data_IF_862833462313
#
_entry.id   IF_862833462313
#
_cell.length_a   1.000
_cell.length_b   1.000
_cell.length_c   1.000
_cell.angle_alpha   90.00
_cell.angle_beta   90.00
_cell.angle_gamma   90.00
#
_symmetry.space_group_name_H-M   'P 1'
#
loop_
_entity.id
_entity.type
_entity.pdbx_description
1 polymer ?
#
# COMPACT_ATOMS: atom_id res chain seq x y z
N UNK A 1 -7.91 -40.52 37.56
CA UNK A 1 -7.39 -41.30 38.68
C UNK A 1 -7.08 -39.80 39.35
N UNK A 2 -7.79 -39.92 40.70
CA UNK A 2 -8.23 -40.09 41.70
C UNK A 2 -9.27 -38.98 42.44
N UNK A 3 -10.83 -39.69 42.48
CA UNK A 3 -11.54 -39.25 43.54
C UNK A 3 -11.19 -39.27 44.89
N UNK A 4 -10.74 -38.03 45.70
CA UNK A 4 -10.93 -38.26 47.71
C UNK A 4 -12.17 -37.35 47.44
N UNK A 5 -12.97 -38.14 48.41
CA UNK A 5 -14.03 -37.96 49.29
C UNK A 5 -13.66 -37.82 50.37
N UNK A 6 -13.75 -36.72 50.76
CA UNK A 6 -13.34 -36.62 52.25
C UNK A 6 -15.05 -35.67 53.14
N UNK A 7 -15.85 -36.33 53.40
CA UNK A 7 -17.10 -36.21 54.52
C UNK A 7 -16.63 -35.99 55.70
N UNK A 8 -16.47 -34.62 56.39
CA UNK A 8 -16.36 -34.45 57.92
C UNK A 8 -17.57 -33.31 58.59
N UNK A 9 -18.17 -34.49 58.87
CA UNK A 9 -19.89 -33.74 59.33
C UNK A 9 -19.35 -33.54 60.86
N UNK A 10 -19.03 -32.32 60.45
CA UNK A 10 -19.31 -31.66 62.28
C UNK A 10 -20.72 -30.60 62.58
N UNK A 11 -22.03 -31.30 62.63
CA UNK A 11 -23.07 -30.24 63.40
C UNK A 11 -22.63 -29.47 64.67
N UNK A 12 -22.56 -28.61 64.00
CA UNK A 12 -22.78 -27.39 65.39
C UNK A 12 -23.95 -27.64 66.40
N UNK A 13 -24.06 -28.23 67.05
CA UNK A 13 -25.17 -28.24 68.53
C UNK A 13 -26.04 -27.28 68.38
N UNK A 14 -26.97 -27.34 68.86
CA UNK A 14 -28.26 -26.62 69.13
C UNK A 14 -28.08 -26.48 70.47
N UNK A 15 -27.44 -25.42 70.98
CA UNK A 15 -27.70 -24.74 72.51
C UNK A 15 -29.09 -24.62 72.53
N UNK A 16 -29.80 -25.45 73.31
CA UNK A 16 -31.09 -25.10 73.84
C UNK A 16 -30.97 -23.92 74.67
N UNK A 17 -31.33 -22.84 74.36
CA UNK A 17 -31.90 -21.62 75.03
C UNK A 17 -33.16 -21.77 75.54
N UNK A 18 -33.41 -21.88 76.65
CA UNK A 18 -34.86 -21.52 77.28
C UNK A 18 -35.36 -20.50 76.38
N UNK A 19 -37.01 -22.20 75.96
CA UNK A 19 -38.07 -20.83 74.90
C UNK A 19 -39.17 -21.39 75.89
N UNK A 20 -38.85 -21.44 77.50
CA UNK A 20 -40.09 -21.76 78.37
C UNK A 20 -40.41 -19.95 78.51
N UNK A 21 -42.43 -19.65 77.71
CA UNK A 21 -42.82 -18.61 77.83
C UNK A 21 -43.68 -17.90 76.86
N UNK A 22 -42.87 -18.21 75.76
CA UNK A 22 -44.04 -17.39 74.59
C UNK A 22 -44.98 -18.36 74.04
N UNK A 23 -45.78 -17.86 73.46
CA UNK A 23 -47.12 -18.03 73.22
C UNK A 23 -46.93 -19.00 71.77
N UNK A 24 -47.81 -19.52 71.22
CA UNK A 24 -47.69 -20.21 69.77
C UNK A 24 -47.62 -19.12 68.87
N UNK A 25 -48.40 -18.19 68.75
CA UNK A 25 -48.28 -17.04 68.23
C UNK A 25 -47.32 -15.90 67.94
N UNK A 26 -46.76 -15.47 69.13
CA UNK A 26 -45.34 -15.00 69.35
C UNK A 26 -44.34 -15.77 68.77
N UNK A 27 -44.26 -17.01 68.73
CA UNK A 27 -43.17 -18.00 68.35
C UNK A 27 -43.25 -17.44 66.64
N UNK A 28 -44.59 -17.54 65.63
CA UNK A 28 -45.14 -18.03 64.54
C UNK A 28 -44.76 -16.51 64.18
N UNK A 29 -45.05 -15.33 65.14
CA UNK A 29 -44.79 -13.91 64.91
C UNK A 29 -42.99 -13.71 64.80
N UNK A 30 -42.58 -14.20 65.44
CA UNK A 30 -40.95 -13.93 65.96
C UNK A 30 -40.41 -14.70 64.46
N UNK A 31 -40.65 -15.83 64.15
CA UNK A 31 -40.51 -16.77 63.17
C UNK A 31 -40.35 -16.22 61.42
N UNK A 32 -41.39 -15.51 61.33
CA UNK A 32 -42.02 -14.40 60.19
C UNK A 32 -41.63 -13.08 60.23
N UNK A 33 -40.81 -12.55 61.30
CA UNK A 33 -40.23 -11.26 61.44
C UNK A 33 -38.77 -11.58 61.27
N UNK A 34 -37.90 -12.74 61.66
CA UNK A 34 -36.59 -13.40 61.14
C UNK A 34 -36.67 -13.76 59.61
N UNK A 35 -37.88 -14.55 59.20
CA UNK A 35 -37.56 -14.44 57.75
C UNK A 35 -38.03 -13.36 56.88
N UNK A 36 -38.30 -12.41 57.19
CA UNK A 36 -38.77 -11.20 56.36
C UNK A 36 -36.99 -10.22 56.68
N UNK A 37 -36.53 -10.22 57.88
CA UNK A 37 -34.93 -9.41 57.92
C UNK A 37 -34.68 -10.48 57.07
N UNK A 38 -34.52 -11.84 56.81
CA UNK A 38 -33.42 -12.63 56.01
C UNK A 38 -33.62 -12.41 54.78
N UNK A 39 -35.07 -12.52 54.06
CA UNK A 39 -35.36 -11.83 52.91
C UNK A 39 -34.92 -10.41 52.40
N UNK A 40 -35.21 -9.64 53.38
CA UNK A 40 -34.84 -8.24 53.16
C UNK A 40 -32.94 -7.98 52.78
N UNK A 41 -32.14 -8.75 53.89
CA UNK A 41 -30.42 -8.81 53.80
C UNK A 41 -30.31 -9.71 52.55
N UNK A 42 -30.50 -10.30 52.09
CA UNK A 42 -30.29 -11.38 50.87
C UNK A 42 -30.88 -10.16 49.84
N UNK A 43 -31.94 -9.78 49.63
CA UNK A 43 -31.89 -8.98 48.48
C UNK A 43 -31.28 -7.66 48.80
N UNK A 44 -30.93 -6.73 49.72
CA UNK A 44 -29.75 -5.95 49.83
C UNK A 44 -28.58 -6.46 48.89
N UNK A 45 -27.60 -7.81 49.52
CA UNK A 45 -26.70 -8.31 48.77
C UNK A 45 -26.64 -8.56 47.16
N UNK A 46 -27.73 -9.39 47.11
CA UNK A 46 -28.26 -9.30 46.05
C UNK A 46 -28.00 -8.40 44.51
N UNK A 47 -28.82 -7.30 45.16
CA UNK A 47 -28.83 -5.65 44.29
C UNK A 47 -27.94 -5.36 44.13
N UNK A 48 -26.57 -5.44 45.01
CA UNK A 48 -25.40 -4.43 45.68
C UNK A 48 -24.18 -5.14 44.47
N UNK A 49 -24.29 -6.96 44.90
CA UNK A 49 -23.95 -7.83 43.64
C UNK A 49 -23.63 -7.57 42.50
N UNK A 50 -25.36 -7.71 41.89
CA UNK A 50 -25.41 -7.24 40.58
C UNK A 50 -24.98 -6.07 40.04
N UNK A 51 -25.12 -5.01 41.13
CA UNK A 51 -24.43 -3.76 40.69
C UNK A 51 -22.72 -4.00 40.51
N UNK A 52 -22.43 -4.06 41.59
CA UNK A 52 -20.71 -4.50 41.47
C UNK A 52 -20.54 -5.56 39.60
N UNK A 53 -21.04 -6.56 39.87
CA UNK A 53 -21.02 -7.35 38.59
C UNK A 53 -21.11 -6.45 36.79
N UNK A 54 -22.37 -5.75 37.20
CA UNK A 54 -22.27 -5.13 36.42
C UNK A 54 -21.26 -3.54 36.06
N UNK A 55 -21.28 -3.24 37.06
CA UNK A 55 -19.87 -2.31 36.90
C UNK A 55 -18.73 -2.72 36.76
N UNK A 56 -18.25 -3.91 37.00
CA UNK A 56 -16.86 -4.54 37.06
C UNK A 56 -16.99 -4.97 35.17
N UNK A 57 -18.12 -5.51 34.79
CA UNK A 57 -17.95 -6.17 33.52
C UNK A 57 -18.03 -4.98 32.37
N UNK A 58 -18.55 -3.19 32.96
CA UNK A 58 -18.35 -2.17 32.29
C UNK A 58 -17.13 -2.05 32.26
N UNK A 59 -16.86 -1.89 33.05
CA UNK A 59 -14.98 -1.15 33.07
C UNK A 59 -14.28 -1.94 32.53
N UNK A 60 -14.26 -3.23 32.61
CA UNK A 60 -13.21 -4.73 31.77
C UNK A 60 -13.63 -4.14 30.46
N UNK A 61 -14.89 -3.76 29.80
CA UNK A 61 -14.93 -3.68 28.47
C UNK A 61 -14.98 -2.40 27.99
N UNK A 62 -14.79 -1.43 29.01
CA UNK A 62 -14.14 -0.17 28.13
C UNK A 62 -12.46 -0.39 28.39
N UNK A 63 -11.76 -0.72 29.61
CA UNK A 63 -10.71 -1.26 29.48
C UNK A 63 -9.90 -2.10 28.31
N UNK A 64 -11.05 -3.05 27.42
CA UNK A 64 -10.85 -4.29 26.38
C UNK A 64 -10.48 -2.76 25.19
N UNK A 65 -11.50 -2.15 24.78
CA UNK A 65 -12.13 -1.07 24.01
C UNK A 65 -10.63 0.04 23.78
N UNK A 66 -10.01 0.37 25.08
CA UNK A 66 -8.84 1.30 25.34
C UNK A 66 -7.45 0.68 24.61
N UNK A 67 -7.56 -0.83 25.16
CA UNK A 67 -5.97 -1.59 24.84
C UNK A 67 -6.20 -1.57 23.28
N UNK A 68 -7.47 -2.07 22.96
CA UNK A 68 -7.37 -2.64 21.08
C UNK A 68 -7.33 -1.04 20.40
N UNK A 69 -7.74 0.01 21.02
CA UNK A 69 -7.85 1.13 20.40
C UNK A 69 -6.82 1.98 20.11
N UNK A 70 -5.96 1.80 21.23
CA UNK A 70 -4.33 2.07 21.46
C UNK A 70 -3.33 1.61 20.47
N UNK A 71 -3.41 -0.32 20.79
CA UNK A 71 -3.01 -0.97 20.01
C UNK A 71 -2.82 -0.80 18.67
N UNK A 72 -4.37 -0.81 18.03
CA UNK A 72 -4.75 -0.04 16.74
C UNK A 72 -4.14 1.15 15.98
N UNK A 73 -4.38 2.20 17.21
CA UNK A 73 -3.42 3.16 17.04
C UNK A 73 -2.00 3.21 16.92
N UNK A 74 -1.35 2.45 18.00
CA UNK A 74 -0.07 2.16 17.81
C UNK A 74 0.36 1.33 16.50
N UNK A 75 0.01 0.79 16.12
CA UNK A 75 -0.02 -0.05 14.87
C UNK A 75 0.00 0.67 13.50
N UNK A 76 -0.52 1.64 13.52
CA UNK A 76 -0.71 1.99 12.31
C UNK A 76 0.91 2.92 12.02
N UNK A 77 1.53 2.94 11.29
CA UNK A 77 3.34 3.24 11.05
C UNK A 77 2.73 4.70 10.39
N UNK A 78 4.03 5.73 10.99
CA UNK A 78 3.55 6.75 10.56
C UNK A 78 3.92 7.01 9.40
N UNK A 79 3.24 8.04 8.68
CA UNK A 79 3.35 8.61 7.19
C UNK A 79 4.67 8.49 7.43
N UNK A 80 5.92 7.80 6.55
CA UNK A 80 6.88 8.10 6.20
C UNK A 80 7.52 8.71 4.73
N UNK A 81 8.11 10.03 4.61
CA UNK A 81 8.46 10.10 3.17
C UNK A 81 9.05 9.13 2.42
N UNK A 82 8.15 9.59 1.04
CA UNK A 82 8.68 8.65 0.10
C UNK A 82 9.94 8.80 -0.62
N UNK A 83 10.94 8.05 -1.39
CA UNK A 83 11.79 8.15 -1.85
C UNK A 83 12.23 8.78 -2.38
N UNK A 84 13.34 9.47 -2.79
CA UNK A 84 13.81 10.74 -3.34
C UNK A 84 13.80 10.07 -4.82
N UNK A 85 13.80 10.67 -6.09
CA UNK A 85 13.57 10.48 -7.31
C UNK A 85 12.19 9.80 -7.84
N UNK A 86 11.23 10.06 -6.61
CA UNK A 86 9.85 9.20 -7.21
C UNK A 86 8.44 10.57 -6.54
N UNK A 87 9.18 11.59 -6.83
CA UNK A 87 7.86 12.82 -6.21
C UNK A 87 7.03 12.67 -6.88
N UNK A 88 6.60 12.21 -7.91
CA UNK A 88 5.26 11.74 -9.30
C UNK A 88 4.54 10.75 -8.66
N UNK A 89 4.80 9.99 -7.65
CA UNK A 89 4.77 8.15 -7.44
C UNK A 89 5.29 7.62 -8.54
N UNK A 90 6.30 8.02 -9.79
CA UNK A 90 6.97 7.38 -10.19
C UNK A 90 8.32 7.75 -10.58
N UNK A 91 9.44 7.18 -11.57
CA UNK A 91 10.57 7.56 -11.58
C UNK A 91 10.67 7.81 -12.67
N UNK A 92 11.07 8.90 -13.62
CA UNK A 92 11.69 9.13 -14.53
C UNK A 92 12.86 9.00 -15.08
N UNK A 93 13.18 8.60 -16.33
CA UNK A 93 14.02 7.92 -17.00
C UNK A 93 14.09 8.80 -18.33
N UNK A 94 15.48 9.56 -18.26
CA UNK A 94 16.14 10.15 -19.64
C UNK A 94 16.87 9.57 -20.27
N UNK A 95 17.33 10.62 -21.31
CA UNK A 95 18.32 10.14 -22.57
C UNK A 95 19.75 9.30 -21.36
N UNK A 96 19.72 8.30 -21.75
CA UNK A 96 20.88 7.77 -21.66
C UNK A 96 21.31 6.94 -20.68
N UNK A 97 19.63 6.73 -20.23
CA UNK A 97 19.15 6.13 -18.67
C UNK A 97 19.17 7.27 -17.28
N UNK A 98 19.77 8.13 -17.71
CA UNK A 98 19.76 9.28 -16.47
C UNK A 98 17.94 9.52 -16.37
N UNK A 99 17.98 9.52 -14.75
CA UNK A 99 17.06 9.60 -14.08
C UNK A 99 16.95 11.10 -13.72
N UNK A 100 15.92 11.63 -13.79
CA UNK A 100 15.13 12.87 -13.42
C UNK A 100 15.44 13.19 -11.52
N UNK A 101 16.18 13.60 -11.85
CA UNK A 101 16.05 13.95 -9.95
C UNK A 101 14.73 14.78 -9.32
N UNK A 102 14.51 14.13 -8.28
CA UNK A 102 13.61 15.00 -7.68
C UNK A 102 14.09 14.82 -5.89
N UNK A 103 13.33 15.34 -5.18
CA UNK A 103 13.42 15.33 -3.41
C UNK A 103 12.30 14.58 -3.28
N UNK A 104 12.31 13.64 -2.39
CA UNK A 104 11.58 12.91 -1.04
C UNK A 104 9.88 13.61 -1.56
N UNK A 105 9.28 12.86 -1.59
CA UNK A 105 7.89 13.59 -1.53
C UNK A 105 7.61 13.18 0.01
N UNK A 106 7.37 14.31 1.05
CA UNK A 106 7.22 14.71 2.41
C UNK A 106 5.93 13.76 2.78
N UNK A 107 5.54 13.47 4.17
CA UNK A 107 4.58 12.28 4.16
C UNK A 107 3.44 13.22 3.94
N UNK A 108 2.46 12.84 3.42
CA UNK A 108 0.26 13.65 3.22
C UNK A 108 1.30 14.30 2.21
N UNK A 109 2.07 14.86 1.60
CA UNK A 109 2.19 15.45 0.92
C UNK A 109 1.96 15.04 -0.37
N UNK A 110 1.06 15.72 -1.57
CA UNK A 110 0.57 15.36 -2.53
C UNK A 110 1.87 14.89 -3.60
N UNK A 111 1.65 13.97 -4.45
CA UNK A 111 2.56 14.22 -5.63
C UNK A 111 2.63 14.73 -6.30
N UNK A 112 3.76 15.61 -7.11
CA UNK A 112 4.18 16.60 -7.94
C UNK A 112 4.25 16.04 -9.25
N UNK A 113 3.58 16.13 -10.05
CA UNK A 113 3.85 15.56 -11.68
C UNK A 113 5.54 16.03 -12.15
N UNK A 114 6.10 15.08 -12.93
CA UNK A 114 7.52 15.12 -13.03
C UNK A 114 7.98 16.00 -14.32
N UNK A 115 8.83 16.90 -14.17
CA UNK A 115 8.98 18.08 -15.40
C UNK A 115 8.57 17.63 -16.76
N UNK A 116 7.54 19.00 -16.96
CA UNK A 116 7.48 18.61 -18.86
C UNK A 116 8.67 17.77 -19.71
N UNK A 117 8.41 18.04 -20.63
CA UNK A 117 9.88 16.93 -21.42
C UNK A 117 9.97 18.32 -22.89
N UNK A 118 11.58 17.91 -23.25
CA UNK A 118 10.97 18.93 -24.42
C UNK A 118 9.76 18.42 -25.82
N UNK A 119 9.20 19.56 -25.95
CA UNK A 119 8.53 19.64 -27.19
C UNK A 119 8.58 18.13 -28.33
N UNK A 120 9.45 18.02 -28.59
CA UNK A 120 10.14 16.76 -29.28
C UNK A 120 9.95 15.55 -28.87
N UNK A 121 10.29 15.55 -27.57
CA UNK A 121 10.64 14.17 -27.04
C UNK A 121 9.11 13.72 -26.22
N UNK A 122 8.79 11.76 -26.49
CA UNK A 122 7.64 11.44 -26.04
C UNK A 122 7.85 11.40 -24.95
N UNK A 123 6.79 11.79 -23.95
CA UNK A 123 6.18 11.03 -22.68
C UNK A 123 5.63 10.15 -22.35
N UNK A 124 6.26 8.66 -22.19
CA UNK A 124 5.79 7.18 -21.89
C UNK A 124 5.62 7.54 -20.07
N UNK A 125 4.51 6.83 -19.56
CA UNK A 125 4.32 6.62 -18.45
C UNK A 125 3.72 5.32 -18.27
N UNK A 126 4.07 4.29 -17.43
CA UNK A 126 3.81 3.06 -17.05
C UNK A 126 3.03 2.92 -15.75
N UNK A 127 1.90 2.59 -15.09
CA UNK A 127 1.83 1.96 -14.13
C UNK A 127 1.97 0.46 -14.31
N UNK A 128 2.65 -0.02 -13.56
CA UNK A 128 3.04 -1.40 -13.51
C UNK A 128 2.51 -2.16 -12.52
N UNK A 129 2.71 -3.63 -12.38
CA UNK A 129 2.88 -4.35 -10.83
C UNK A 129 3.46 -5.30 -11.32
N UNK A 130 4.71 -5.72 -10.70
CA UNK A 130 5.83 -6.84 -10.98
C UNK A 130 5.72 -8.13 -10.83
N UNK A 131 3.84 -8.13 -10.25
CA UNK A 131 3.22 -9.92 -10.15
C UNK A 131 2.33 -10.02 -11.47
N UNK A 132 2.45 -8.77 -11.79
CA UNK A 132 1.09 -9.28 -13.02
C UNK A 132 1.54 -9.69 -14.37
N UNK A 133 0.67 -10.39 -14.90
CA UNK A 133 1.36 -11.30 -15.83
C UNK A 133 1.52 -10.14 -17.18
N UNK A 134 0.50 -9.47 -17.55
CA UNK A 134 0.47 -8.98 -18.94
C UNK A 134 1.34 -8.17 -18.70
N UNK A 135 1.92 -7.24 -17.63
CA UNK A 135 2.56 -6.37 -17.30
C UNK A 135 4.02 -7.06 -17.71
N UNK A 136 4.50 -8.42 -17.49
CA UNK A 136 5.62 -9.33 -18.03
C UNK A 136 5.76 -9.28 -19.36
N UNK A 137 4.47 -10.15 -19.91
CA UNK A 137 4.13 -9.93 -21.42
C UNK A 137 4.27 -8.16 -22.20
N UNK A 138 4.19 -7.46 -21.72
CA UNK A 138 4.48 -5.68 -22.36
C UNK A 138 5.79 -5.68 -22.25
N UNK A 139 6.35 -5.87 -21.18
CA UNK A 139 8.07 -5.76 -20.78
C UNK A 139 8.94 -6.47 -21.68
N UNK A 140 8.52 -7.99 -22.17
CA UNK A 140 8.93 -8.72 -23.00
C UNK A 140 8.77 -8.36 -24.71
N UNK A 141 7.65 -8.00 -24.86
CA UNK A 141 6.98 -7.57 -26.24
C UNK A 141 8.02 -6.10 -26.71
N UNK A 142 8.19 -5.16 -25.45
CA UNK A 142 8.70 -3.70 -25.40
C UNK A 142 9.74 -3.19 -25.33
N UNK A 143 10.46 -3.68 -24.74
CA UNK A 143 11.50 -3.26 -23.62
C UNK A 143 12.72 -3.00 -24.74
N UNK A 144 13.05 -3.76 -25.69
CA UNK A 144 14.41 -3.14 -26.53
C UNK A 144 14.07 -2.18 -27.55
N UNK A 145 12.65 -1.90 -28.06
CA UNK A 145 12.30 -0.34 -28.11
C UNK A 145 12.08 0.55 -27.15
N UNK A 146 11.78 0.05 -26.19
CA UNK A 146 12.12 1.30 -25.22
C UNK A 146 12.96 1.47 -24.70
N UNK A 147 14.30 0.53 -24.70
CA UNK A 147 15.47 0.92 -24.67
C UNK A 147 16.14 2.17 -25.53
N UNK A 148 15.83 1.85 -26.82
CA UNK A 148 16.59 2.01 -28.13
C UNK A 148 15.65 3.82 -27.69
N UNK A 149 14.19 4.05 -27.88
CA UNK A 149 13.86 4.99 -27.48
C UNK A 149 14.56 5.97 -26.36
N UNK A 150 14.33 5.30 -25.59
CA UNK A 150 15.01 6.06 -23.89
C UNK A 150 16.78 6.93 -23.95
N UNK A 151 17.32 5.39 -24.43
CA UNK A 151 18.95 6.21 -24.46
C UNK A 151 19.18 6.81 -25.95
N UNK A 152 18.38 6.85 -27.14
CA UNK A 152 18.61 8.22 -28.22
C UNK A 152 17.71 9.31 -27.63
N UNK A 153 17.31 9.78 -26.44
CA UNK A 153 16.00 10.85 -26.08
C UNK A 153 15.45 10.86 -26.70
N UNK A 154 14.82 9.95 -27.89
CA UNK A 154 13.75 10.22 -28.35
C UNK A 154 12.16 10.05 -27.72
N UNK A 155 12.65 9.58 -26.55
CA UNK A 155 11.95 9.01 -25.25
C UNK A 155 11.92 9.66 -24.38
N UNK A 156 10.99 9.81 -22.90
CA UNK A 156 11.39 9.60 -21.63
C UNK A 156 10.49 9.04 -21.23
N UNK A 157 11.02 8.01 -19.85
CA UNK A 157 10.20 6.82 -19.55
C UNK A 157 9.47 6.93 -17.94
N UNK A 158 8.96 7.06 -17.98
CA UNK A 158 8.17 7.25 -15.86
C UNK A 158 7.33 6.08 -15.61
N UNK A 159 8.19 4.88 -15.10
CA UNK A 159 7.79 3.64 -14.11
C UNK A 159 7.02 4.21 -13.11
N UNK A 160 5.98 4.00 -12.61
CA UNK A 160 5.02 4.35 -11.26
C UNK A 160 4.31 2.63 -11.02
N UNK A 161 5.24 2.15 -9.89
CA UNK A 161 5.35 0.44 -9.87
C UNK A 161 3.91 0.66 -8.26
N UNK A 162 3.16 0.18 -8.59
CA UNK A 162 1.93 -0.45 -7.60
C UNK A 162 1.78 -1.66 -7.62
N UNK A 163 0.89 -1.59 -6.22
CA UNK A 163 0.72 -3.27 -5.88
C UNK A 163 -0.55 -3.35 -5.35
N UNK A 164 -1.48 -3.77 -6.94
CA UNK A 164 -2.82 -4.30 -7.00
C UNK A 164 -2.97 -5.67 -6.75
N UNK A 165 -1.43 -6.36 -7.05
CA UNK A 165 -1.69 -7.87 -7.12
C UNK A 165 -1.03 -8.84 -5.64
N UNK A 166 -1.16 -7.87 -4.77
CA UNK A 166 -0.37 -8.94 -3.82
C UNK A 166 -1.40 -10.10 -3.04
N UNK A 167 -3.17 -9.99 -3.42
CA UNK A 167 -3.93 -11.03 -3.16
C UNK A 167 -3.54 -12.17 -3.71
N UNK A 168 -2.56 -12.24 -5.14
CA UNK A 168 -2.14 -13.23 -5.42
C UNK A 168 -0.87 -13.88 -5.26
N UNK A 169 -0.33 -13.46 -4.24
CA UNK A 169 0.50 -13.65 -3.42
C UNK A 169 0.62 -14.82 -2.86
N UNK A 170 -0.45 -15.18 -1.95
CA UNK A 170 -0.44 -16.28 -1.18
C UNK A 170 -0.03 -15.79 0.73
N UNK A 171 -0.24 -14.50 0.10
CA UNK A 171 0.04 -13.74 1.69
C UNK A 171 1.40 -13.08 1.56
N UNK A 172 2.43 -12.93 1.14
CA UNK A 172 3.37 -12.80 1.10
C UNK A 172 3.50 -11.59 0.42
N UNK A 173 2.68 -10.37 -0.10
CA UNK A 173 3.22 -9.42 -0.34
C UNK A 173 4.10 -9.25 -1.52
N UNK A 174 3.91 -10.07 -2.54
CA UNK A 174 5.13 -10.16 -3.66
C UNK A 174 5.37 -8.48 -3.96
N UNK A 175 3.85 -8.21 -4.79
CA UNK A 175 4.05 -6.58 -5.15
C UNK A 175 4.36 -5.86 -4.33
N UNK A 176 3.77 -5.36 -3.41
CA UNK A 176 4.15 -4.23 -2.14
C UNK A 176 5.84 -4.57 -2.07
N UNK A 177 6.18 -5.96 -1.99
CA UNK A 177 7.91 -5.82 -1.43
C UNK A 177 8.80 -5.37 -2.89
N UNK A 178 8.42 -6.01 -3.96
CA UNK A 178 9.20 -5.51 -5.08
C UNK A 178 8.53 -3.99 -5.69
N UNK A 179 7.97 -3.56 -5.47
CA UNK A 179 7.70 -2.28 -5.71
C UNK A 179 8.11 -1.32 -4.34
N UNK A 180 8.71 -1.35 -3.43
CA UNK A 180 9.90 -1.54 -2.05
C UNK A 180 11.08 -1.51 -2.78
N UNK A 181 11.41 -2.70 -3.03
CA UNK A 181 12.63 -2.68 -3.40
C UNK A 181 12.84 -2.13 -4.74
N UNK A 182 11.81 -1.48 -5.82
CA UNK A 182 12.41 -0.53 -7.21
C UNK A 182 12.21 0.98 -6.05
N UNK A 183 11.37 1.23 -5.07
CA UNK A 183 11.66 2.50 -4.27
C UNK A 183 13.10 2.52 -3.85
N UNK A 184 13.66 1.79 -3.35
CA UNK A 184 14.80 1.05 -2.17
C UNK A 184 15.97 1.73 -3.90
N UNK A 185 15.93 0.93 -5.01
CA UNK A 185 16.99 1.23 -5.79
C UNK A 185 16.46 2.97 -6.24
N UNK A 186 15.58 3.51 -6.39
CA UNK A 186 15.02 4.80 -7.27
C UNK A 186 15.83 5.92 -6.05
N UNK A 187 15.79 5.57 -4.55
CA UNK A 187 16.31 6.16 -3.71
C UNK A 187 18.08 6.54 -4.03
N UNK A 188 18.37 5.44 -3.86
CA UNK A 188 19.81 4.96 -3.40
C UNK A 188 20.78 5.27 -4.65
N UNK A 189 20.20 4.53 -5.36
CA UNK A 189 20.59 4.01 -7.39
C UNK A 189 20.18 4.41 -8.04
N UNK A 190 19.31 5.33 -8.25
CA UNK A 190 18.83 5.92 -9.48
C UNK A 190 18.95 5.44 -10.81
N UNK A 191 20.26 5.58 -10.96
CA UNK A 191 20.82 5.16 -12.73
C UNK A 191 20.86 3.65 -12.92
N UNK A 192 20.78 2.69 -11.84
CA UNK A 192 20.30 1.57 -11.58
C UNK A 192 19.21 1.18 -11.74
N UNK A 193 18.14 2.05 -11.76
CA UNK A 193 16.62 1.48 -11.71
C UNK A 193 16.38 1.14 -13.19
N UNK A 194 16.38 1.39 -14.40
CA UNK A 194 16.42 0.62 -15.63
C UNK A 194 16.41 -0.93 -15.77
N UNK A 195 17.70 -0.61 -15.67
CA UNK A 195 18.11 -2.21 -15.60
C UNK A 195 17.16 -3.44 -14.27
N UNK A 196 17.46 -2.77 -13.07
CA UNK A 196 16.31 -3.20 -12.26
C UNK A 196 15.83 -3.68 -12.33
N UNK A 197 14.10 -2.68 -12.28
CA UNK A 197 13.14 -3.02 -13.43
C UNK A 197 13.33 -4.17 -14.37
N UNK A 198 13.80 -3.92 -15.16
CA UNK A 198 14.32 -4.98 -16.12
C UNK A 198 14.51 -6.73 -15.68
N UNK A 199 14.91 -6.65 -15.07
CA UNK A 199 15.63 -7.62 -13.83
C UNK A 199 14.33 -8.70 -12.95
N UNK A 200 13.90 -7.86 -12.50
CA UNK A 200 12.23 -8.05 -11.86
C UNK A 200 11.28 -8.76 -13.13
N UNK A 201 11.07 -8.29 -14.39
CA UNK A 201 10.51 -8.43 -15.24
C UNK A 201 11.33 -10.55 -15.90
N UNK A 202 12.10 -9.90 -16.06
CA UNK A 202 13.09 -11.25 -16.63
C UNK A 202 13.25 -12.60 -15.17
N UNK A 203 12.71 -11.94 -13.73
CA UNK A 203 12.42 -13.33 -13.36
C UNK A 203 10.77 -13.05 -12.49
N UNK A 204 10.30 -12.54 -13.45
CA UNK A 204 8.73 -12.52 -12.86
C UNK A 204 8.04 -13.95 -12.03
N UNK A 205 7.66 -13.90 -11.34
CA UNK A 205 7.19 -14.78 -10.28
C UNK A 205 5.38 -15.40 -10.91
N UNK A 206 5.22 -16.49 -11.29
CA UNK A 206 4.37 -16.81 -11.24
C UNK A 206 3.03 -16.37 -10.57
N UNK A 207 1.85 -15.73 -10.86
CA UNK A 207 0.43 -15.70 -9.83
C UNK A 207 0.03 -17.16 -9.41
N UNK A 208 -0.06 -16.64 -8.17
CA UNK A 208 -0.94 -17.57 -7.02
C UNK A 208 0.37 -18.30 -6.53
N UNK A 209 2.10 -17.81 -6.48
CA UNK A 209 2.87 -18.14 -5.81
C UNK A 209 3.27 -17.20 -4.62
N UNK A 210 4.57 -17.45 -3.77
CA UNK A 210 4.85 -16.20 -2.90
C UNK A 210 5.60 -15.29 -3.36
N UNK A 211 5.82 -15.77 -4.66
CA UNK A 211 6.71 -14.59 -5.35
C UNK A 211 8.30 -15.06 -4.83
N UNK A 212 9.25 -13.90 -5.40
CA UNK A 212 10.43 -14.01 -4.86
C UNK A 212 10.71 -13.69 -3.26
N UNK A 213 11.85 -14.31 -2.51
CA UNK A 213 12.05 -14.02 -1.15
C UNK A 213 12.60 -12.30 -1.24
N UNK A 214 13.24 -11.75 -0.24
CA UNK A 214 13.60 -10.69 -0.47
C UNK A 214 15.44 -10.68 -0.92
N UNK A 215 16.18 -11.96 -0.40
CA UNK A 215 17.14 -12.39 -0.71
C UNK A 215 17.33 -12.70 -2.17
N UNK A 216 16.60 -13.11 -2.49
CA UNK A 216 16.54 -13.13 -4.46
C UNK A 216 16.00 -11.77 -4.61
N UNK A 217 15.08 -10.78 -4.82
CA UNK A 217 15.31 -9.60 -4.92
C UNK A 217 16.79 -8.47 -4.88
N UNK A 218 17.65 -9.03 -3.56
CA UNK A 218 18.68 -8.21 -3.36
C UNK A 218 19.35 -8.90 -4.29
N UNK A 219 19.63 -9.85 -4.90
CA UNK A 219 20.50 -10.57 -5.82
C UNK A 219 20.02 -9.87 -6.89
N UNK A 220 19.03 -10.01 -7.44
CA UNK A 220 18.09 -8.99 -9.34
C UNK A 220 18.97 -7.37 -8.92
N UNK A 221 19.23 -6.90 -7.59
CA UNK A 221 19.22 -5.56 -7.40
C UNK A 221 20.87 -5.02 -7.24
N UNK A 222 21.60 -6.46 -6.80
CA UNK A 222 23.10 -6.87 -6.91
C UNK A 222 23.60 -6.69 -8.79
N UNK A 223 22.81 -7.22 -9.46
CA UNK A 223 22.97 -8.00 -10.91
C UNK A 223 22.91 -6.68 -11.42
N UNK A 224 21.80 -5.54 -11.57
CA UNK A 224 21.87 -4.34 -11.91
C UNK A 224 22.81 -2.90 -11.30
N UNK A 225 23.45 -3.82 -10.59
CA UNK A 225 25.48 -2.84 -10.38
C UNK A 225 25.06 -1.85 -9.77
N UNK A 226 24.39 -1.60 -8.85
CA UNK A 226 23.90 -0.09 -8.01
C UNK A 226 25.45 0.05 -7.66
N UNK A 227 25.45 1.38 -6.61
CA UNK A 227 26.62 2.09 -6.37
C UNK A 227 26.13 1.99 -4.74
N UNK A 228 25.56 1.77 -4.39
CA UNK A 228 24.52 1.81 -2.58
C UNK A 228 24.24 0.60 -2.53
N UNK A 229 24.70 -0.77 -3.13
CA UNK A 229 23.95 -2.15 -2.22
C UNK A 229 23.72 -2.39 -1.45
N UNK A 230 24.65 -1.77 -0.19
CA UNK A 230 24.41 -1.95 1.10
C UNK A 230 23.07 -1.14 1.50
N UNK A 231 22.87 0.16 1.46
CA UNK A 231 21.81 0.58 1.82
C UNK A 231 20.42 0.00 1.01
N UNK A 232 20.86 -0.02 0.01
CA UNK A 232 19.38 -0.67 -0.92
C UNK A 232 18.86 -2.23 -0.26
N UNK A 233 20.21 -3.16 0.34
CA UNK A 233 19.85 -4.21 1.08
C UNK A 233 19.29 -3.97 2.16
N UNK A 234 19.66 -3.47 3.45
CA UNK A 234 19.05 -2.76 4.35
C UNK A 234 17.37 -2.18 3.67
N UNK A 235 17.64 -1.26 2.83
CA UNK A 235 15.73 -0.63 2.84
C UNK A 235 15.04 -1.57 2.59
N UNK A 236 15.55 -2.82 1.29
CA UNK A 236 14.61 -4.02 0.91
C UNK A 236 14.49 -4.51 2.26
N UNK A 237 15.53 -4.70 3.26
CA UNK A 237 15.05 -5.63 4.35
C UNK A 237 13.99 -5.10 5.52
N UNK A 238 14.09 -3.76 5.85
CA UNK A 238 13.73 -2.97 6.80
C UNK A 238 12.23 -2.69 5.87
N UNK A 239 11.42 -3.15 4.77
CA UNK A 239 10.25 -2.83 3.49
C UNK A 239 10.35 -1.12 3.77
N UNK A 240 11.57 -0.39 4.07
CA UNK A 240 11.38 1.00 4.59
C UNK A 240 10.70 1.97 3.43
N UNK A 241 10.24 2.02 2.48
CA UNK A 241 8.74 2.60 1.77
C UNK A 241 7.64 2.09 1.29
N UNK A 242 7.38 0.61 2.32
CA UNK A 242 6.09 0.18 2.34
C UNK A 242 4.94 1.02 2.27
N UNK A 243 4.64 2.12 3.13
CA UNK A 243 3.61 2.37 3.46
C UNK A 243 3.32 3.46 2.01
N UNK A 244 4.85 3.78 1.79
CA UNK A 244 4.59 4.95 0.55
C UNK A 244 3.73 4.24 -0.74
N UNK A 245 4.29 2.86 -1.11
CA UNK A 245 4.00 1.78 -1.92
C UNK A 245 2.31 1.73 -1.68
N UNK A 246 2.02 1.33 -0.54
CA UNK A 246 0.64 1.39 -0.21
C UNK A 246 -0.34 2.62 -0.79
N UNK A 247 0.10 3.81 -0.12
CA UNK A 247 -0.21 5.28 -0.56
C UNK A 247 -0.18 5.40 -2.20
N UNK A 248 1.31 5.06 -2.77
CA UNK A 248 1.10 5.53 -4.09
C UNK A 248 0.02 4.72 -5.21
N UNK A 249 -0.19 3.48 -4.63
CA UNK A 249 -1.06 2.12 -5.16
C UNK A 249 -2.59 3.25 -4.61
N UNK A 250 -3.19 3.36 -4.04
CA UNK A 250 -4.21 3.84 -3.39
C UNK A 250 -4.15 4.87 -4.04
N UNK A 251 -3.14 6.26 -4.53
CA UNK A 251 -3.70 7.51 -5.57
C UNK A 251 -3.76 6.67 -6.63
N UNK A 252 -2.92 6.12 -7.52
CA UNK A 252 -3.37 5.54 -9.05
C UNK A 252 -4.25 4.63 -8.91
N UNK A 253 -4.73 4.10 -8.14
CA UNK A 253 -6.12 3.43 -8.20
C UNK A 253 -7.47 3.95 -7.80
N UNK A 254 -7.45 5.16 -7.05
CA UNK A 254 -8.32 6.26 -6.89
C UNK A 254 -8.66 7.64 -8.00
N UNK A 255 -7.28 7.93 -8.42
CA UNK A 255 -7.24 8.74 -9.40
C UNK A 255 -7.49 10.29 -9.45
N UNK A 256 -7.40 11.42 -9.70
CA UNK A 256 -7.26 11.47 -11.13
C UNK A 256 -5.23 11.33 -11.79
N UNK A 257 -5.13 10.51 -12.77
CA UNK A 257 -3.76 10.53 -12.91
C UNK A 257 -3.69 11.90 -13.45
N UNK A 258 -2.08 12.98 -13.02
CA UNK A 258 -2.00 13.48 -13.28
C UNK A 258 -1.53 14.10 -14.75
N UNK A 259 -1.70 14.76 -15.37
CA UNK A 259 -1.27 15.05 -16.92
C UNK A 259 -1.57 14.19 -17.80
N UNK A 260 -2.89 13.62 -17.95
CA UNK A 260 -3.28 12.64 -18.88
C UNK A 260 -4.35 12.67 -18.69
N UNK A 261 -5.26 11.82 -19.60
CA UNK A 261 -6.94 11.48 -19.59
C UNK A 261 -7.49 10.13 -18.54
N UNK A 262 -6.15 9.34 -17.86
CA UNK A 262 -6.80 8.25 -17.48
C UNK A 262 -7.51 8.92 -16.01
N UNK A 263 -8.86 8.05 -16.09
CA UNK A 263 -9.34 9.28 -14.70
C UNK A 263 -8.33 8.50 -13.36
N UNK A 264 -8.36 7.19 -13.65
CA UNK A 264 -7.67 6.06 -12.65
C UNK A 264 -7.17 5.17 -13.21
N UNK A 265 -6.06 4.24 -12.70
CA UNK A 265 -5.47 2.93 -12.84
C UNK A 265 -6.81 1.88 -12.43
N UNK A 266 -6.96 1.45 -13.83
CA UNK A 266 -7.99 0.18 -13.51
C UNK A 266 -7.49 -0.85 -12.98
N UNK A 267 -6.36 -1.32 -13.73
CA UNK A 267 -5.37 -2.90 -14.58
C UNK A 267 -3.64 -2.53 -14.33
N UNK A 268 -3.22 -2.65 -14.43
CA UNK A 268 -1.90 -2.91 -15.16
C UNK A 268 -1.81 -4.11 -15.80
N UNK A 269 -0.35 -3.72 -16.99
CA UNK A 269 0.05 -2.38 -16.99
C UNK A 269 -0.92 -0.80 -17.75
N UNK A 270 -1.26 -0.13 -17.14
CA UNK A 270 -1.70 1.18 -17.89
C UNK A 270 -0.47 1.93 -18.04
N UNK A 271 -0.66 1.88 -19.47
CA UNK A 271 0.79 2.82 -20.86
C UNK A 271 -0.03 4.31 -20.80
N UNK A 272 0.05 5.31 -20.47
CA UNK A 272 -0.03 6.54 -21.15
C UNK A 272 1.20 7.34 -22.01
N UNK A 273 0.93 7.87 -23.33
CA UNK A 273 1.73 8.09 -24.40
C UNK A 273 1.54 9.66 -24.60
N UNK A 274 2.52 10.91 -23.91
CA UNK A 274 1.86 11.85 -24.34
C UNK A 274 0.89 12.05 -23.45
N UNK A 275 0.52 12.08 -22.47
CA UNK A 275 -0.82 12.29 -21.92
C UNK A 275 -2.11 11.43 -22.33
N UNK A 276 -1.80 10.56 -23.03
CA UNK A 276 -3.26 10.04 -23.46
C UNK A 276 -3.15 8.11 -23.66
N UNK A 277 -3.76 7.48 -22.50
CA UNK A 277 -3.92 6.25 -22.20
C UNK A 277 -3.81 5.06 -24.03
N UNK A 278 -2.94 4.33 -23.92
CA UNK A 278 -2.76 3.63 -24.60
C UNK A 278 -3.68 2.34 -24.78
N UNK A 279 -4.45 2.35 -26.47
CA UNK A 279 -5.37 1.19 -26.23
C UNK A 279 -5.19 0.23 -26.73
N UNK A 280 -4.06 0.24 -27.57
CA UNK A 280 -3.55 -1.11 -28.48
C UNK A 280 -2.93 -2.19 -27.72
N UNK A 281 -2.30 -3.34 -28.46
CA UNK A 281 -1.93 -4.65 -28.00
C UNK A 281 -0.95 -4.01 -27.09
N UNK A 282 -1.01 -4.71 -26.23
CA UNK A 282 0.10 -4.83 -25.14
C UNK A 282 1.70 -5.80 -25.36
N UNK A 283 1.20 -6.81 -26.39
CA UNK A 283 2.02 -7.73 -26.35
C UNK A 283 2.36 -7.61 -28.21
N UNK A 284 1.96 -6.51 -28.74
CA UNK A 284 2.87 -6.93 -29.92
C UNK A 284 3.45 -5.25 -30.13
N UNK A 285 4.67 -5.24 -30.58
CA UNK A 285 5.74 -4.42 -30.70
C UNK A 285 5.23 -3.52 -31.51
N UNK A 286 4.80 -3.66 -32.41
CA UNK A 286 4.90 -3.05 -33.67
C UNK A 286 3.21 -1.81 -33.63
N UNK A 287 2.34 -2.33 -32.51
CA UNK A 287 1.38 -1.76 -32.53
C UNK A 287 1.75 -0.44 -31.46
N UNK A 288 2.35 -1.03 -30.38
CA UNK A 288 3.07 0.16 -29.75
C UNK A 288 4.06 1.63 -30.11
N UNK A 289 4.78 0.53 -31.09
CA UNK A 289 5.88 1.47 -31.93
C UNK A 289 4.83 2.45 -32.70
N UNK A 290 4.09 1.68 -33.74
CA UNK A 290 3.37 2.68 -34.42
C UNK A 290 2.39 3.74 -33.41
N UNK A 291 2.26 3.47 -32.86
CA UNK A 291 1.43 4.36 -31.69
C UNK A 291 2.51 5.39 -31.19
N UNK A 292 3.78 5.30 -30.76
CA UNK A 292 5.09 6.24 -30.52
C UNK A 292 5.45 7.30 -31.92
N UNK A 293 4.96 6.54 -33.19
CA UNK A 293 5.32 7.29 -34.37
C UNK A 293 4.07 8.43 -34.57
N UNK A 294 2.93 7.83 -34.50
CA UNK A 294 2.03 8.56 -34.18
C UNK A 294 2.23 9.88 -33.25
N UNK A 295 2.35 9.55 -32.37
CA UNK A 295 2.22 10.71 -30.76
C UNK A 295 3.53 11.70 -31.18
N UNK A 296 4.43 11.12 -31.76
CA UNK A 296 5.42 12.15 -32.46
C UNK A 296 5.71 13.07 -33.81
N UNK A 297 4.48 12.23 -34.60
CA UNK A 297 3.80 12.94 -35.59
C UNK A 297 2.68 14.09 -35.51
N UNK A 298 1.98 13.45 -34.34
CA UNK A 298 1.22 15.13 -33.26
C UNK A 298 1.96 16.00 -32.90
N UNK A 299 3.04 15.75 -32.22
CA UNK A 299 3.49 16.90 -31.40
C UNK A 299 4.47 17.73 -32.64
N UNK A 300 4.65 17.32 -34.42
CA UNK A 300 5.29 18.51 -35.02
C UNK A 300 4.22 19.32 -35.55
N UNK A 301 3.29 18.50 -35.41
CA UNK A 301 1.66 19.46 -36.19
C UNK A 301 1.14 20.40 -35.06
N UNK A 302 1.49 20.16 -33.93
CA UNK A 302 0.45 21.40 -32.97
C UNK A 302 1.98 22.62 -32.77
N UNK A 303 3.08 22.74 -33.33
CA UNK A 303 4.04 23.87 -33.80
C UNK A 303 4.10 24.14 -35.13
N UNK A 304 3.32 24.71 -36.00
CA UNK A 304 3.43 25.33 -37.29
C UNK A 304 4.65 26.15 -37.07
N UNK A 305 5.88 25.43 -37.69
CA UNK A 305 6.59 26.70 -37.50
C UNK A 305 6.36 27.63 -38.84
N UNK A 306 6.12 29.09 -39.03
CA UNK A 306 5.13 30.01 -40.09
C UNK A 306 5.82 29.51 -41.59
N UNK A 307 5.61 29.07 -42.42
CA UNK A 307 6.37 28.78 -44.02
C UNK A 307 6.72 30.64 -43.97
N UNK A 308 8.37 30.39 -44.85
CA UNK A 308 8.72 31.43 -45.28
C UNK A 308 7.51 32.32 -45.81
N UNK A 309 7.01 33.16 -46.16
CA UNK A 309 6.13 34.08 -47.00
C UNK A 309 6.94 34.38 -48.58
N UNK A 310 6.69 33.55 -49.30
CA UNK A 310 7.33 33.96 -50.92
C UNK A 310 7.48 35.47 -50.64
N UNK A 311 8.97 35.86 -50.46
CA UNK A 311 9.00 37.07 -51.22
C UNK A 311 8.68 37.62 -52.86
N UNK A 312 7.75 38.50 -52.91
CA UNK A 312 7.28 38.80 -53.76
C UNK A 312 8.29 39.56 -54.51
N UNK A 313 8.79 39.05 -55.53
CA UNK A 313 9.95 40.04 -56.09
C UNK A 313 9.03 40.72 -57.13
N UNK A 314 9.43 42.22 -56.84
CA UNK A 314 8.84 43.37 -57.58
C UNK A 314 9.28 43.38 -58.81
N UNK A 315 8.07 43.43 -59.99
CA UNK A 315 8.73 43.67 -61.63
C UNK A 315 9.25 44.70 -61.79
N UNK A 316 10.65 44.34 -62.65
CA UNK A 316 11.76 45.72 -62.92
C UNK A 316 10.86 46.94 -63.28
N UNK A 317 11.11 48.03 -63.44
CA UNK A 317 10.15 49.25 -63.19
C UNK A 317 10.61 49.51 -64.99
N UNK A 318 9.80 50.64 -66.00
CA UNK A 318 10.01 50.63 -66.94
C UNK A 318 11.17 51.74 -67.58
#
# INVERSE_FOLDING_TARGET
MTYGNDADGTTPGVDGADDDGLTPEERRRIARDKARSLRASHKKKDRRNRWLIRGGVAVAVVAVVAIVSAVVVGSVPKPAPGPRNMQSDGIKIGQKFKVVTSPALAPEEKPTPSKDDAKDVIAVQIYLDYQCPICGDFEKANAAQLKTWVSSGAATLEIHPIAIFDRFSQGAKYSTRAANAAACVANYSPNSFFDFNAQLFAHQPKENTAGLTDKQIIALARDAKPTELSAITDCITDESFKSWVNAATARATTGPIADSNVKKVSGTPTVIVNGLKYTGSLSKASDFAAAIVKAAGDTFVEDPTPSPTPTETAPPAP
#
